data_IF_359456183286
#
_entry.id   IF_359456183286
#
_cell.length_a   1.000
_cell.length_b   1.000
_cell.length_c   1.000
_cell.angle_alpha   90.00
_cell.angle_beta   90.00
_cell.angle_gamma   90.00
#
_symmetry.space_group_name_H-M   'P 1'
#
loop_
_entity.id
_entity.type
_entity.pdbx_description
1 polymer ?
#
# COMPACT_ATOMS: atom_id res chain seq x y z
N UNK A 1 -19.65 -12.15 -31.78
CA UNK A 1 -20.67 -11.16 -31.07
C UNK A 1 -20.18 -9.81 -31.63
N UNK A 2 -20.68 -9.06 -31.67
CA UNK A 2 -20.53 -7.71 -32.03
C UNK A 2 -19.83 -7.07 -30.19
N UNK A 3 -18.72 -6.43 -30.89
CA UNK A 3 -18.10 -5.31 -29.78
C UNK A 3 -19.01 -4.49 -29.64
N UNK A 4 -19.93 -4.44 -28.74
CA UNK A 4 -20.63 -3.19 -28.17
C UNK A 4 -19.96 -2.46 -27.59
N UNK A 5 -19.14 -1.98 -27.95
CA UNK A 5 -18.07 -0.87 -26.89
C UNK A 5 -18.99 0.32 -26.66
N UNK A 6 -19.28 0.36 -25.48
CA UNK A 6 -20.04 1.08 -24.35
C UNK A 6 -19.29 2.58 -25.15
N UNK A 7 -20.19 3.72 -25.69
CA UNK A 7 -20.08 4.94 -25.51
C UNK A 7 -20.19 6.17 -24.57
N UNK A 8 -18.67 5.70 -23.32
CA UNK A 8 -18.46 6.82 -22.08
C UNK A 8 -18.50 7.80 -22.51
N UNK A 9 -18.40 8.94 -23.66
CA UNK A 9 -17.95 10.19 -24.13
C UNK A 9 -19.81 10.49 -23.82
N UNK A 10 -20.80 9.74 -24.60
CA UNK A 10 -22.12 10.03 -24.51
C UNK A 10 -22.92 9.52 -23.46
N UNK A 11 -22.72 8.71 -22.82
CA UNK A 11 -23.05 8.07 -21.17
C UNK A 11 -22.32 9.47 -20.61
N UNK A 12 -21.55 9.80 -20.80
CA UNK A 12 -20.73 11.04 -19.21
C UNK A 12 -21.95 12.50 -19.75
N UNK A 13 -21.64 12.81 -21.18
CA UNK A 13 -22.75 14.16 -21.01
C UNK A 13 -24.18 13.61 -20.94
N UNK A 14 -24.77 12.32 -21.19
CA UNK A 14 -26.43 12.48 -20.56
C UNK A 14 -25.87 12.50 -19.20
N UNK A 15 -25.14 11.35 -18.72
CA UNK A 15 -25.01 11.78 -16.65
C UNK A 15 -25.10 13.04 -16.14
N UNK A 16 -23.99 14.13 -16.89
CA UNK A 16 -24.19 15.50 -16.53
C UNK A 16 -25.44 16.28 -16.89
N UNK A 17 -25.67 15.93 -17.53
CA UNK A 17 -27.21 16.82 -18.54
C UNK A 17 -28.30 16.23 -17.24
N UNK A 18 -28.72 15.36 -16.45
CA UNK A 18 -29.19 14.91 -15.27
C UNK A 18 -29.58 16.16 -14.03
N UNK A 19 -28.34 17.03 -14.42
CA UNK A 19 -27.96 17.60 -13.14
C UNK A 19 -28.24 16.81 -11.81
N UNK A 20 -27.64 15.88 -11.75
CA UNK A 20 -27.93 14.92 -10.25
C UNK A 20 -26.77 15.64 -9.37
N UNK A 21 -26.83 15.41 -8.17
CA UNK A 21 -25.64 15.62 -6.99
C UNK A 21 -25.29 14.45 -6.67
N UNK A 22 -24.83 13.80 -7.95
CA UNK A 22 -23.55 12.89 -7.67
C UNK A 22 -22.66 12.87 -6.77
N UNK A 23 -22.93 11.98 -5.57
CA UNK A 23 -21.82 11.80 -4.59
C UNK A 23 -20.98 10.67 -5.00
N UNK A 24 -21.51 9.62 -5.57
CA UNK A 24 -20.28 8.36 -5.92
C UNK A 24 -20.93 7.94 -7.28
N UNK A 25 -20.13 7.28 -7.97
CA UNK A 25 -20.28 6.78 -9.28
C UNK A 25 -19.19 5.10 -9.18
N UNK A 26 -19.95 4.19 -9.28
CA UNK A 26 -19.36 2.96 -9.02
C UNK A 26 -19.56 2.05 -10.41
N UNK A 27 -18.30 1.83 -11.20
CA UNK A 27 -18.73 0.33 -12.39
C UNK A 27 -17.77 -0.26 -12.09
N UNK A 28 -18.15 -2.08 -12.57
CA UNK A 28 -17.32 -2.60 -12.72
C UNK A 28 -17.42 -3.28 -14.03
N UNK A 29 -16.33 -3.58 -14.58
CA UNK A 29 -15.65 -4.15 -15.53
C UNK A 29 -15.35 -5.36 -15.85
N UNK A 30 -16.39 -6.67 -15.84
CA UNK A 30 -16.32 -7.77 -15.97
C UNK A 30 -14.97 -8.16 -16.68
N UNK A 31 -14.16 -9.05 -15.79
CA UNK A 31 -11.77 -8.96 -15.66
C UNK A 31 -11.79 -9.37 -17.10
N UNK A 32 -12.75 -9.39 -18.11
CA UNK A 32 -12.16 -9.95 -19.23
C UNK A 32 -11.37 -8.75 -20.45
N UNK A 33 -12.07 -7.61 -20.18
CA UNK A 33 -11.20 -6.22 -21.24
C UNK A 33 -10.94 -5.06 -20.39
N UNK A 34 -9.16 -5.03 -20.94
CA UNK A 34 -8.27 -3.55 -20.40
C UNK A 34 -9.21 -3.13 -20.88
N UNK A 35 -9.44 -1.72 -19.89
CA UNK A 35 -10.33 -0.58 -20.10
C UNK A 35 -9.09 0.35 -20.32
N UNK A 36 -9.31 0.89 -21.67
CA UNK A 36 -8.18 2.29 -22.69
C UNK A 36 -8.50 2.82 -21.57
N UNK A 37 -7.28 3.68 -21.20
CA UNK A 37 -6.88 5.13 -20.58
C UNK A 37 -8.05 6.16 -20.79
N UNK A 38 -8.32 6.18 -21.82
CA UNK A 38 -9.31 7.13 -22.32
C UNK A 38 -10.44 7.12 -21.94
N UNK A 39 -11.13 5.68 -21.84
CA UNK A 39 -12.28 5.29 -21.04
C UNK A 39 -12.31 5.47 -19.24
N UNK A 40 -10.84 5.21 -18.77
CA UNK A 40 -10.94 5.23 -17.26
C UNK A 40 -11.27 6.97 -17.03
N UNK A 41 -10.67 8.01 -17.90
CA UNK A 41 -10.66 9.18 -17.89
C UNK A 41 -11.84 9.69 -17.67
N UNK A 42 -12.74 9.35 -18.65
CA UNK A 42 -14.04 9.19 -19.28
C UNK A 42 -14.91 9.48 -17.78
N UNK A 43 -14.95 7.98 -17.13
CA UNK A 43 -15.68 7.60 -15.72
C UNK A 43 -15.29 7.95 -14.84
N UNK A 44 -13.70 8.58 -14.40
CA UNK A 44 -13.54 9.51 -13.52
C UNK A 44 -14.55 11.01 -13.52
N UNK A 45 -14.68 11.49 -14.52
CA UNK A 45 -15.04 12.75 -15.36
C UNK A 45 -16.70 12.82 -15.45
N UNK A 46 -17.24 11.20 -14.91
CA UNK A 46 -18.75 11.34 -14.77
C UNK A 46 -18.97 11.98 -13.67
N UNK A 47 -18.13 11.94 -12.25
CA UNK A 47 -18.25 12.45 -10.89
C UNK A 47 -17.04 13.06 -10.13
N UNK A 48 -16.53 14.10 -11.26
CA UNK A 48 -15.12 14.57 -10.68
C UNK A 48 -15.04 15.03 -8.96
N UNK A 49 -15.99 15.16 -8.45
CA UNK A 49 -15.97 15.98 -6.95
C UNK A 49 -16.27 14.85 -6.20
N UNK A 50 -16.02 13.32 -6.71
CA UNK A 50 -16.61 12.36 -5.60
C UNK A 50 -15.49 12.07 -4.64
N UNK A 51 -15.73 11.98 -2.87
CA UNK A 51 -14.64 11.98 -2.14
C UNK A 51 -14.29 10.73 -2.30
N UNK A 52 -14.76 9.57 -2.87
CA UNK A 52 -14.76 8.20 -2.47
C UNK A 52 -14.50 7.58 -3.63
N UNK A 53 -13.22 6.57 -4.32
CA UNK A 53 -13.39 5.82 -5.78
C UNK A 53 -12.64 4.55 -5.06
N UNK A 54 -13.34 3.64 -6.29
CA UNK A 54 -13.39 2.39 -6.43
C UNK A 54 -12.21 2.53 -7.79
N UNK A 55 -11.23 1.75 -7.23
CA UNK A 55 -10.38 1.04 -8.69
C UNK A 55 -9.99 -0.14 -8.54
N UNK A 56 -10.06 -0.72 -10.15
CA UNK A 56 -9.27 -1.90 -9.68
C UNK A 56 -7.32 -1.68 -10.07
N UNK A 57 -7.11 -2.35 -9.08
CA UNK A 57 -5.34 -2.54 -9.68
C UNK A 57 -4.76 -1.68 -10.64
N UNK A 58 -5.26 -2.59 -12.14
CA UNK A 58 -5.54 -2.17 -13.11
C UNK A 58 -5.42 -1.07 -13.75
N UNK A 59 -6.10 -0.46 -13.19
CA UNK A 59 -6.74 1.03 -13.70
C UNK A 59 -6.17 2.18 -12.27
N UNK A 60 -5.60 1.76 -12.05
CA UNK A 60 -3.88 3.04 -11.51
C UNK A 60 -2.67 3.56 -12.44
N UNK A 61 -3.75 3.66 -13.38
CA UNK A 61 -2.74 4.12 -14.58
C UNK A 61 -2.01 5.54 -14.30
N UNK A 62 -0.76 5.92 -14.73
CA UNK A 62 -0.45 7.19 -14.50
C UNK A 62 -1.51 8.38 -14.92
N UNK A 63 -2.05 8.36 -15.91
CA UNK A 63 -3.34 9.33 -16.25
C UNK A 63 -4.31 9.47 -14.99
N UNK A 64 -4.63 8.63 -14.62
CA UNK A 64 -5.66 8.50 -13.44
C UNK A 64 -4.91 8.68 -12.14
N UNK A 65 -4.17 8.27 -11.56
CA UNK A 65 -3.05 8.95 -10.81
C UNK A 65 -3.18 10.16 -10.83
N UNK A 66 -2.46 11.18 -12.05
CA UNK A 66 -2.61 11.99 -12.28
C UNK A 66 -3.98 13.28 -12.06
N UNK A 67 -5.35 12.50 -12.32
CA UNK A 67 -6.94 12.67 -11.97
C UNK A 67 -6.72 12.68 -10.78
N UNK A 68 -6.45 12.07 -10.22
CA UNK A 68 -6.57 11.71 -8.25
C UNK A 68 -6.00 13.07 -7.99
N UNK A 69 -4.94 13.36 -8.14
CA UNK A 69 -3.79 14.25 -7.38
C UNK A 69 -4.41 15.95 -7.63
N UNK A 70 -5.24 16.09 -9.06
CA UNK A 70 -4.99 17.11 -9.35
C UNK A 70 -6.60 17.65 -9.76
N UNK A 71 -7.41 16.43 -9.10
CA UNK A 71 -8.92 17.08 -8.80
C UNK A 71 -8.76 17.89 -7.59
N UNK A 72 -9.89 18.90 -7.47
CA UNK A 72 -10.38 19.85 -6.47
C UNK A 72 -10.96 19.21 -5.04
N UNK A 73 -11.80 18.12 -5.08
CA UNK A 73 -12.22 17.41 -4.07
C UNK A 73 -10.99 16.75 -3.39
N UNK A 74 -11.47 16.88 -1.90
CA UNK A 74 -10.18 15.65 -1.43
C UNK A 74 -11.11 14.33 -1.23
N UNK A 75 -10.14 13.79 -1.18
CA UNK A 75 -9.90 12.61 -1.44
C UNK A 75 -10.48 11.62 -0.33
N UNK A 76 -11.52 11.09 0.27
CA UNK A 76 -11.74 10.57 1.82
C UNK A 76 -11.75 8.69 1.52
N UNK A 77 -11.70 8.64 0.65
CA UNK A 77 -11.88 7.03 0.72
C UNK A 77 -10.99 6.67 -0.90
N UNK A 78 -10.50 5.49 -0.55
CA UNK A 78 -10.06 5.02 -2.09
C UNK A 78 -9.74 3.59 -1.46
N UNK A 79 -10.63 2.95 -2.60
CA UNK A 79 -10.32 1.50 -2.55
C UNK A 79 -9.74 1.05 -4.07
N UNK A 80 -8.70 0.04 -3.70
CA UNK A 80 -8.21 -0.65 -4.76
C UNK A 80 -8.71 -2.25 -4.98
N UNK A 81 -9.58 -2.65 -5.90
CA UNK A 81 -9.87 -4.04 -5.66
C UNK A 81 -8.81 -4.49 -6.73
N UNK A 82 -8.22 -5.66 -5.87
CA UNK A 82 -7.08 -6.73 -6.69
C UNK A 82 -7.85 -8.03 -7.31
N UNK A 83 -7.38 -8.28 -8.79
CA UNK A 83 -8.41 -9.53 -9.35
C UNK A 83 -7.36 -10.89 -8.10
N UNK A 84 -8.07 -11.54 -8.29
CA UNK A 84 -7.71 -12.87 -7.86
C UNK A 84 -6.22 -13.42 -8.58
N UNK A 85 -6.37 -13.11 -9.57
CA UNK A 85 -5.01 -13.56 -10.47
C UNK A 85 -3.92 -12.42 -10.67
N UNK A 86 -4.21 -11.31 -10.05
CA UNK A 86 -3.03 -10.85 -10.53
C UNK A 86 -1.23 -10.56 -9.49
N UNK A 87 -0.86 -11.87 -10.19
CA UNK A 87 0.58 -11.76 -9.80
C UNK A 87 1.39 -10.72 -10.25
N UNK A 88 1.33 -9.86 -9.56
CA UNK A 88 2.57 -8.41 -9.72
C UNK A 88 3.83 -8.80 -9.51
N UNK A 89 4.70 -8.68 -11.25
CA UNK A 89 5.59 -8.81 -11.35
C UNK A 89 6.70 -7.60 -10.67
N UNK A 90 7.80 -8.45 -10.33
CA UNK A 90 8.83 -7.31 -9.33
C UNK A 90 9.33 -6.06 -10.26
N UNK A 91 9.56 -6.21 -10.97
CA UNK A 91 9.69 -5.24 -11.93
C UNK A 91 8.90 -3.82 -12.56
N UNK A 92 9.05 -2.97 -11.78
CA UNK A 92 7.89 -2.11 -12.02
C UNK A 92 8.39 -1.24 -13.85
N UNK A 93 7.43 -1.24 -14.54
CA UNK A 93 7.22 -0.47 -15.77
C UNK A 93 8.60 -0.62 -16.84
N UNK A 94 7.69 -2.61 -17.17
CA UNK A 94 8.12 -2.93 -18.14
C UNK A 94 7.19 -2.49 -19.28
N UNK A 95 7.38 -1.84 -19.96
CA UNK A 95 6.68 -1.54 -21.54
C UNK A 95 6.98 -2.64 -22.61
N UNK A 96 7.09 -3.93 -22.28
CA UNK A 96 7.57 -4.51 -23.28
C UNK A 96 6.21 -5.11 -23.94
N UNK A 97 5.45 -4.42 -24.64
CA UNK A 97 4.28 -4.72 -25.44
C UNK A 97 3.92 -6.28 -26.05
N UNK A 98 4.88 -7.17 -25.75
CA UNK A 98 5.09 -8.16 -26.67
C UNK A 98 3.79 -9.00 -26.64
N UNK A 99 3.96 -9.72 -25.37
CA UNK A 99 2.82 -11.03 -24.93
C UNK A 99 1.71 -10.87 -24.24
N UNK A 100 1.86 -10.16 -22.89
CA UNK A 100 1.13 -9.94 -21.77
C UNK A 100 0.96 -8.44 -21.13
N UNK A 101 0.06 -7.32 -21.68
CA UNK A 101 -0.44 -6.32 -21.31
C UNK A 101 0.33 -5.71 -20.33
N UNK A 102 -0.06 -4.32 -19.78
CA UNK A 102 0.77 -3.44 -19.21
C UNK A 102 0.36 -3.84 -17.55
N UNK A 103 1.65 -4.30 -17.53
CA UNK A 103 1.93 -4.84 -16.10
C UNK A 103 2.22 -3.80 -14.98
N UNK A 104 1.40 -3.98 -14.03
CA UNK A 104 1.57 -3.02 -13.00
C UNK A 104 2.41 -2.75 -11.88
N UNK A 105 2.61 -1.58 -11.68
CA UNK A 105 3.89 -1.57 -10.26
C UNK A 105 2.96 -0.54 -9.15
N UNK A 106 3.24 -1.03 -8.34
CA UNK A 106 2.66 -0.27 -6.94
C UNK A 106 3.35 1.21 -6.84
N UNK A 107 4.05 1.69 -7.66
CA UNK A 107 4.57 2.97 -7.32
C UNK A 107 3.94 4.31 -6.84
N UNK A 108 3.12 4.51 -8.64
CA UNK A 108 2.20 5.59 -8.35
C UNK A 108 1.09 5.38 -7.07
N UNK A 109 0.58 3.86 -6.54
CA UNK A 109 0.29 3.87 -5.20
C UNK A 109 0.74 4.77 -4.06
N UNK A 110 2.58 4.46 -4.10
CA UNK A 110 2.92 4.66 -3.12
C UNK A 110 3.22 6.14 -2.99
N UNK A 111 3.53 6.80 -4.35
CA UNK A 111 3.33 8.20 -4.18
C UNK A 111 2.21 8.93 -3.90
N UNK A 112 0.67 8.11 -4.53
CA UNK A 112 0.17 9.02 -3.91
C UNK A 112 -0.23 9.06 -2.56
N UNK A 113 -0.20 7.36 -1.87
CA UNK A 113 -0.13 7.54 -0.26
C UNK A 113 0.66 8.31 0.56
N UNK A 114 2.17 8.47 0.45
CA UNK A 114 3.51 9.14 0.64
C UNK A 114 4.21 10.75 0.09
N UNK A 115 3.18 10.74 -0.69
CA UNK A 115 3.91 12.27 -1.49
C UNK A 115 2.54 12.96 -1.99
N UNK A 116 1.33 12.68 -1.96
CA UNK A 116 0.35 13.24 -2.41
C UNK A 116 0.18 13.76 -1.64
N UNK A 117 -0.54 15.40 -1.41
CA UNK A 117 -0.96 16.22 -0.62
C UNK A 117 -2.21 15.98 -0.56
N UNK A 118 -3.11 15.83 -1.30
CA UNK A 118 -4.35 15.49 -1.79
C UNK A 118 -4.83 14.20 -0.84
N UNK A 119 -3.87 13.61 -0.69
CA UNK A 119 -4.47 12.25 0.80
C UNK A 119 -3.86 12.65 1.77
N UNK A 120 -3.56 13.57 2.59
CA UNK A 120 -3.47 13.88 3.58
C UNK A 120 -5.06 13.54 4.49
N UNK A 121 -6.45 13.83 3.54
CA UNK A 121 -7.50 13.77 4.13
C UNK A 121 -8.49 12.04 3.76
N UNK A 122 -7.45 11.19 3.45
CA UNK A 122 -7.88 9.53 3.32
C UNK A 122 -8.17 9.21 4.55
N UNK A 123 -9.73 9.20 4.83
CA UNK A 123 -10.10 8.41 5.52
C UNK A 123 -10.09 7.07 5.50
N UNK A 124 -10.15 6.84 4.32
CA UNK A 124 -10.42 5.07 4.40
C UNK A 124 -9.72 4.60 2.61
N UNK A 125 -8.60 3.54 3.83
CA UNK A 125 -7.95 2.83 2.39
C UNK A 125 -8.38 1.06 2.05
N UNK A 126 -9.11 1.21 1.39
CA UNK A 126 -9.48 -0.27 1.24
C UNK A 126 -8.77 -1.28 0.20
N UNK A 127 -7.52 -1.65 0.41
CA UNK A 127 -7.01 -2.55 -0.29
C UNK A 127 -6.90 -4.13 0.20
N UNK A 128 -6.50 -4.82 -0.93
CA UNK A 128 -5.91 -6.67 -0.04
C UNK A 128 -4.36 -5.61 -0.12
N UNK A 129 -3.92 -6.41 1.04
CA UNK A 129 -2.16 -5.93 1.00
C UNK A 129 -1.69 -7.28 1.15
N UNK A 130 -1.31 -7.61 -0.16
CA UNK A 130 -0.48 -8.60 -0.26
C UNK A 130 0.79 -9.01 0.37
N UNK A 131 1.14 -9.46 1.00
CA UNK A 131 2.41 -9.45 2.26
C UNK A 131 3.67 -9.84 1.11
N UNK A 132 3.29 -10.89 0.36
CA UNK A 132 4.52 -11.73 -0.95
C UNK A 132 4.79 -9.94 -1.16
N UNK A 133 4.64 -9.42 -1.60
CA UNK A 133 5.05 -7.77 -1.89
C UNK A 133 5.70 -6.59 -0.44
N UNK A 134 5.61 -7.45 0.61
CA UNK A 134 6.21 -6.88 1.52
C UNK A 134 7.43 -7.60 2.35
N UNK A 135 7.57 -8.65 1.82
CA UNK A 135 8.58 -10.17 2.33
C UNK A 135 9.77 -9.65 1.31
N UNK A 136 10.31 -9.00 1.45
CA UNK A 136 11.71 -8.43 0.71
C UNK A 136 12.74 -9.56 0.95
N UNK A 137 13.30 -10.00 1.73
CA UNK A 137 14.33 -10.72 1.99
C UNK A 137 14.53 -12.27 1.67
N UNK A 138 12.96 -12.13 0.80
CA UNK A 138 12.41 -13.94 0.45
C UNK A 138 12.51 -14.58 1.73
N UNK A 139 12.58 -14.54 2.91
CA UNK A 139 12.66 -15.67 3.87
C UNK A 139 11.14 -16.29 3.85
N UNK A 140 10.47 -15.90 2.92
CA UNK A 140 9.28 -17.19 2.60
C UNK A 140 9.81 -17.63 1.50
N UNK A 141 10.15 -19.17 1.77
CA UNK A 141 10.86 -20.35 1.04
C UNK A 141 10.22 -20.98 -0.27
N UNK A 142 8.96 -20.14 -0.46
CA UNK A 142 8.02 -20.74 -1.44
C UNK A 142 8.11 -19.76 -2.97
N UNK A 143 9.36 -18.76 -2.73
CA UNK A 143 9.57 -17.52 -3.81
C UNK A 143 10.38 -18.38 -4.81
N UNK A 144 10.68 -19.88 -4.79
CA UNK A 144 11.84 -20.42 -5.13
C UNK A 144 11.15 -21.36 -6.31
N UNK A 145 9.79 -21.10 -6.62
CA UNK A 145 9.54 -22.42 -7.21
C UNK A 145 9.12 -22.42 -8.37
N UNK A 146 9.48 -21.02 -9.22
CA UNK A 146 9.05 -20.93 -10.65
C UNK A 146 9.95 -20.26 -11.79
N UNK A 147 10.64 -19.45 -11.19
CA UNK A 147 11.77 -18.63 -11.96
C UNK A 147 13.15 -19.54 -12.19
N UNK A 148 13.61 -19.79 -10.75
CA UNK A 148 15.02 -20.85 -11.21
C UNK A 148 14.78 -21.83 -12.87
N UNK A 149 13.49 -22.45 -12.82
CA UNK A 149 13.47 -23.18 -14.20
C UNK A 149 13.74 -22.51 -15.69
N UNK A 150 13.75 -20.74 -15.53
CA UNK A 150 13.94 -20.23 -16.72
C UNK A 150 15.23 -19.33 -16.80
N UNK A 151 16.53 -19.72 -16.02
CA UNK A 151 17.32 -19.16 -16.07
C UNK A 151 17.67 -17.55 -16.72
N UNK A 152 16.40 -16.99 -16.45
CA UNK A 152 16.34 -15.40 -16.37
C UNK A 152 16.48 -14.78 -15.23
N UNK A 153 17.72 -14.53 -14.88
CA UNK A 153 18.29 -13.25 -13.77
C UNK A 153 17.68 -12.37 -14.09
N UNK A 154 16.20 -11.91 -13.80
CA UNK A 154 16.08 -10.76 -13.40
C UNK A 154 15.94 -10.60 -12.35
N UNK A 155 16.61 -9.24 -11.71
CA UNK A 155 17.23 -8.57 -11.03
C UNK A 155 15.57 -8.44 -10.38
N UNK A 156 15.15 -8.94 -9.54
CA UNK A 156 13.96 -8.91 -8.54
C UNK A 156 14.29 -7.01 -8.03
N UNK A 157 13.63 -6.56 -8.77
CA UNK A 157 13.35 -4.80 -7.96
C UNK A 157 12.41 -5.00 -7.35
N UNK A 158 12.73 -4.89 -4.86
CA UNK A 158 11.93 -5.13 -4.97
C UNK A 158 10.83 -3.93 -4.82
N UNK A 159 9.52 -4.29 -5.01
CA UNK A 159 8.44 -3.14 -5.23
C UNK A 159 8.54 -2.19 -3.98
N UNK A 160 8.01 -1.10 -3.95
CA UNK A 160 7.94 0.11 -3.09
C UNK A 160 8.77 0.30 -2.19
N UNK A 161 9.41 -0.71 -1.50
CA UNK A 161 10.20 -1.07 0.53
C UNK A 161 11.11 -1.47 -0.43
N UNK A 162 11.76 -1.53 -1.54
CA UNK A 162 13.04 -2.02 -1.73
C UNK A 162 14.30 -0.54 -1.22
N UNK A 163 13.79 0.22 -1.45
CA UNK A 163 14.54 1.49 -1.10
C UNK A 163 14.73 1.82 0.59
N UNK A 164 14.22 1.36 1.31
CA UNK A 164 13.65 1.73 2.38
C UNK A 164 14.14 0.80 3.94
N UNK A 165 14.15 -0.64 3.68
CA UNK A 165 14.46 -1.35 4.71
C UNK A 165 13.57 -1.51 5.51
N UNK A 166 12.03 -1.37 5.13
CA UNK A 166 11.11 -1.02 6.09
C UNK A 166 9.90 -2.61 6.24
N UNK A 167 9.91 -3.11 7.60
CA UNK A 167 8.89 -4.00 7.57
C UNK A 167 7.54 -4.06 8.34
N UNK A 168 6.59 -4.38 7.55
CA UNK A 168 5.27 -3.96 8.30
C UNK A 168 4.70 -2.46 8.59
N UNK A 169 3.29 -2.83 9.19
CA UNK A 169 2.21 -1.67 9.24
C UNK A 169 3.30 -0.41 10.53
N UNK A 170 4.61 -0.26 10.11
CA UNK A 170 5.34 1.19 10.50
C UNK A 170 5.02 2.07 9.82
N UNK A 171 4.78 2.24 8.40
CA UNK A 171 4.02 3.01 7.23
C UNK A 171 3.00 3.38 7.87
N UNK A 172 1.94 2.32 7.97
CA UNK A 172 0.41 2.71 8.35
C UNK A 172 -0.01 3.68 9.54
N UNK A 173 1.40 3.43 10.57
CA UNK A 173 1.56 4.15 11.72
C UNK A 173 1.10 5.52 11.55
N UNK A 174 1.52 5.96 10.30
CA UNK A 174 1.40 8.10 11.02
C UNK A 174 0.02 8.24 9.69
N UNK A 175 -1.04 7.16 9.52
CA UNK A 175 -2.11 7.06 8.87
C UNK A 175 -2.81 7.83 9.81
N UNK A 176 -2.36 9.27 10.95
CA UNK A 176 -3.10 9.41 11.86
C UNK A 176 -5.39 9.76 11.82
N UNK A 177 -5.64 9.70 10.66
CA UNK A 177 -6.90 9.90 9.77
C UNK A 177 -7.66 8.90 9.96
N UNK A 178 -6.51 7.41 9.45
CA UNK A 178 -7.03 6.66 8.86
C UNK A 178 -8.51 5.96 10.09
N UNK A 179 -9.49 5.67 9.18
CA UNK A 179 -10.49 5.22 10.45
C UNK A 179 -11.27 3.76 10.09
N UNK A 180 -10.82 3.34 8.66
CA UNK A 180 -10.87 1.83 8.05
C UNK A 180 -9.61 1.51 7.92
N UNK A 181 -9.38 0.38 8.15
CA UNK A 181 -8.06 -0.52 7.35
C UNK A 181 -8.75 -2.03 7.07
N UNK A 182 -8.65 -2.68 5.77
CA UNK A 182 -8.87 -4.00 5.57
C UNK A 182 -7.96 -4.36 4.92
N UNK A 183 -6.73 -5.98 5.57
CA UNK A 183 -6.15 -5.96 5.71
C UNK A 183 -6.21 -7.84 4.89
N UNK A 184 -5.74 -7.94 3.95
CA UNK A 184 -5.73 -9.52 3.21
C UNK A 184 -4.97 -10.15 3.91
N UNK A 185 -5.02 -11.79 4.85
CA UNK A 185 -3.96 -12.37 5.48
C UNK A 185 -3.88 -13.64 4.48
N UNK A 186 -4.57 -13.76 3.38
CA UNK A 186 -4.17 -15.00 2.75
C UNK A 186 -2.99 -15.45 2.17
N UNK A 187 -2.22 -14.47 2.26
CA UNK A 187 -0.80 -14.83 1.52
C UNK A 187 0.27 -14.45 2.87
N UNK A 188 -0.26 -14.21 3.83
CA UNK A 188 0.57 -13.42 5.21
C UNK A 188 1.55 -14.67 5.83
N UNK A 189 2.50 -14.79 6.25
CA UNK A 189 3.48 -15.52 6.87
C UNK A 189 2.19 -15.41 8.55
N UNK A 190 2.26 -16.54 9.29
CA UNK A 190 1.90 -16.47 10.40
C UNK A 190 2.26 -15.80 11.74
N UNK A 191 3.39 -15.19 11.48
CA UNK A 191 3.91 -13.95 12.72
C UNK A 191 3.08 -12.74 12.43
N UNK A 192 1.71 -12.86 12.76
CA UNK A 192 1.05 -11.63 12.79
C UNK A 192 1.62 -11.42 14.08
N UNK A 193 2.27 -11.74 14.52
CA UNK A 193 2.97 -10.39 15.57
C UNK A 193 2.84 -9.44 15.53
N UNK A 194 3.27 -8.64 14.46
CA UNK A 194 3.22 -7.18 13.80
C UNK A 194 1.76 -7.11 13.73
N UNK A 195 0.82 -7.64 13.66
CA UNK A 195 -0.87 -6.59 12.99
C UNK A 195 -1.04 -6.60 15.02
N UNK A 196 -0.64 -7.48 16.09
CA UNK A 196 -0.76 -7.29 17.51
C UNK A 196 -0.69 -5.28 17.67
N UNK A 197 0.39 -4.62 16.61
CA UNK A 197 1.03 -3.42 17.42
C UNK A 197 -0.06 -2.20 16.69
N UNK A 198 -0.82 -2.58 16.43
CA UNK A 198 -2.14 -1.93 16.06
C UNK A 198 -3.14 -1.50 17.66
N UNK A 199 -3.25 -2.15 18.30
CA UNK A 199 -4.03 -2.36 19.92
C UNK A 199 -2.49 -2.14 21.08
N UNK A 200 -3.11 -1.25 21.79
CA UNK A 200 -2.27 -1.22 22.78
C UNK A 200 -1.72 -2.33 23.54
N UNK A 201 -3.19 -3.15 23.80
CA UNK A 201 -3.39 -5.02 24.58
C UNK A 201 -1.77 -5.83 23.71
N UNK A 202 -1.64 -5.29 22.56
CA UNK A 202 -0.18 -5.91 21.82
C UNK A 202 1.05 -5.74 22.66
N UNK A 203 1.44 -4.61 23.12
CA UNK A 203 2.68 -4.33 23.35
C UNK A 203 2.99 -3.95 24.54
N UNK A 204 2.95 -5.62 25.05
CA UNK A 204 3.63 -6.07 26.44
C UNK A 204 5.04 -5.47 26.38
N UNK A 205 5.98 -5.41 27.73
CA UNK A 205 7.20 -4.70 27.45
C UNK A 205 7.51 -6.35 26.99
N UNK A 206 7.54 -7.52 27.35
CA UNK A 206 8.07 -8.57 26.60
C UNK A 206 7.71 -8.91 24.81
N UNK A 207 6.83 -8.21 24.21
CA UNK A 207 7.00 -8.49 23.05
C UNK A 207 7.46 -7.13 22.21
N UNK A 208 7.91 -6.15 23.19
CA UNK A 208 8.54 -4.78 22.73
C UNK A 208 9.85 -5.13 23.14
N UNK A 209 10.49 -6.18 24.11
CA UNK A 209 11.95 -6.40 23.95
C UNK A 209 12.18 -7.45 22.93
N UNK A 210 11.02 -8.87 22.91
CA UNK A 210 11.49 -9.37 21.75
C UNK A 210 10.93 -8.43 19.97
N UNK A 211 10.64 -7.65 19.66
CA UNK A 211 10.86 -6.75 18.63
C UNK A 211 12.20 -6.23 18.63
N UNK A 212 12.21 -5.53 19.84
CA UNK A 212 14.03 -4.90 19.88
C UNK A 212 15.26 -6.04 19.74
N UNK A 213 15.54 -7.08 20.35
CA UNK A 213 16.17 -7.83 20.10
C UNK A 213 16.67 -8.64 18.88
N UNK A 214 15.38 -8.69 17.76
CA UNK A 214 15.79 -9.20 16.78
C UNK A 214 16.18 -8.41 15.71
N UNK A 215 15.48 -7.16 16.44
CA UNK A 215 15.88 -6.01 15.23
C UNK A 215 17.26 -4.83 15.56
N UNK A 216 17.62 -4.90 16.52
CA UNK A 216 18.84 -4.10 16.88
C UNK A 216 20.28 -4.37 16.60
N UNK A 217 20.84 -5.63 16.17
CA UNK A 217 21.77 -5.93 16.02
C UNK A 217 21.94 -5.90 13.83
N UNK A 218 20.92 -6.05 13.51
CA UNK A 218 20.43 -6.28 11.92
C UNK A 218 20.61 -4.59 11.62
N UNK A 219 19.63 -3.79 12.13
CA UNK A 219 19.45 -2.70 11.66
C UNK A 219 20.67 -1.67 12.08
N UNK A 220 21.54 -1.55 13.07
CA UNK A 220 23.24 -1.20 13.14
C UNK A 220 23.42 -1.50 11.98
N UNK A 221 24.08 -2.17 11.44
CA UNK A 221 24.86 -3.05 10.27
C UNK A 221 24.05 -2.20 8.69
N UNK A 222 22.38 -2.33 9.01
CA UNK A 222 21.72 -1.86 7.61
C UNK A 222 21.98 -0.46 7.58
N UNK A 223 21.82 0.71 8.71
CA UNK A 223 21.71 2.03 8.70
C UNK A 223 23.02 2.40 8.70
N UNK A 224 24.60 1.61 9.10
CA UNK A 224 25.62 2.07 8.26
C UNK A 224 26.13 2.11 6.72
N UNK A 225 25.08 0.53 6.30
CA UNK A 225 25.10 0.56 4.85
C UNK A 225 24.29 1.56 3.96
N UNK A 226 23.00 1.78 4.51
CA UNK A 226 22.37 2.93 4.05
C UNK A 226 22.73 4.58 4.39
N UNK A 227 23.72 4.71 5.53
CA UNK A 227 24.13 5.84 5.30
C UNK A 227 25.42 6.45 4.11
N UNK A 228 26.01 5.09 4.09
CA UNK A 228 27.16 4.95 3.19
C UNK A 228 26.88 5.30 1.52
N UNK A 229 25.73 4.52 1.48
CA UNK A 229 24.54 4.86 0.38
C UNK A 229 24.26 6.48 -0.24
N UNK A 230 23.47 6.79 0.69
CA UNK A 230 23.02 8.26 1.15
C UNK A 230 23.84 9.63 0.48
N UNK A 231 25.19 9.36 1.60
CA UNK A 231 26.36 10.15 1.22
C UNK A 231 27.15 9.91 0.08
N UNK A 232 27.14 9.06 -0.85
CA UNK A 232 27.65 8.61 -2.44
C UNK A 232 26.48 9.64 -3.03
N UNK A 233 25.18 9.22 -2.80
CA UNK A 233 24.24 9.90 -3.56
C UNK A 233 24.21 11.72 -3.21
N UNK A 234 24.53 11.73 -2.34
CA UNK A 234 24.76 13.46 -1.78
C UNK A 234 26.04 14.09 -2.98
N UNK A 235 27.32 13.56 -2.43
CA UNK A 235 28.14 13.46 -3.17
C UNK A 235 27.78 14.08 -4.84
N UNK A 236 27.31 12.54 -5.35
CA UNK A 236 26.70 12.99 -6.66
C UNK A 236 25.93 14.25 -7.18
N UNK A 237 24.84 14.78 -6.31
CA UNK A 237 24.19 15.71 -6.45
C UNK A 237 25.08 16.79 -6.27
N UNK A 238 25.96 17.06 -5.26
CA UNK A 238 26.46 17.98 -5.32
C UNK A 238 28.06 18.27 -6.32
N UNK A 239 28.19 17.60 -6.86
CA UNK A 239 28.68 16.99 -7.80
C UNK A 239 28.32 17.29 -9.34
N UNK A 240 27.50 17.35 -9.80
CA UNK A 240 26.92 17.51 -10.57
C UNK A 240 25.52 19.06 -10.87
N UNK A 241 25.54 20.20 -11.42
CA UNK A 241 25.32 21.18 -11.40
C UNK A 241 23.82 21.24 -11.92
N UNK A 242 22.24 19.77 -11.70
CA UNK A 242 21.73 20.23 -12.03
C UNK A 242 20.68 20.55 -10.34
N UNK A 243 21.07 21.60 -9.95
CA UNK A 243 20.18 21.84 -8.58
C UNK A 243 19.03 22.24 -9.27
N UNK A 244 18.59 22.23 -10.44
CA UNK A 244 16.76 22.61 -10.58
C UNK A 244 15.91 21.36 -10.46
N UNK A 245 16.28 20.54 -9.57
CA UNK A 245 15.53 19.55 -9.38
C UNK A 245 14.45 19.66 -7.93
N UNK A 246 15.35 20.51 -6.96
CA UNK A 246 13.95 21.02 -5.85
C UNK A 246 13.02 22.61 -6.43
N UNK A 247 12.05 21.86 -6.50
CA UNK A 247 11.13 23.12 -7.26
C UNK A 247 10.44 24.10 -6.05
N UNK A 248 9.80 25.13 -6.24
CA UNK A 248 9.45 25.89 -5.25
C UNK A 248 8.97 25.33 -4.02
N UNK A 249 10.02 25.66 -2.71
CA UNK A 249 9.30 25.27 -1.81
C UNK A 249 10.90 24.92 -0.97
N UNK A 250 12.11 24.81 -1.50
CA UNK A 250 13.09 24.45 -1.22
C UNK A 250 13.54 25.17 -0.20
N UNK A 251 13.28 26.61 0.23
CA UNK A 251 13.67 27.31 1.20
C UNK A 251 12.69 26.87 2.49
N UNK A 252 11.77 26.30 2.63
CA UNK A 252 10.87 26.05 3.67
C UNK A 252 11.85 24.74 4.41
N UNK A 253 12.94 25.32 5.50
CA UNK A 253 13.84 24.62 6.48
C UNK A 253 13.59 23.71 7.22
N UNK A 254 11.68 23.99 7.43
CA UNK A 254 11.23 22.55 8.65
C UNK A 254 10.64 21.49 7.44
N UNK A 255 10.48 21.68 6.45
CA UNK A 255 9.81 20.85 5.63
C UNK A 255 10.88 19.88 5.02
N UNK A 256 11.98 20.46 4.70
CA UNK A 256 12.88 20.05 4.07
C UNK A 256 13.62 19.17 5.40
N UNK A 257 14.17 19.80 6.27
CA UNK A 257 14.68 18.61 7.28
C UNK A 257 13.63 17.61 7.86
N UNK A 258 12.23 17.85 7.88
CA UNK A 258 11.38 16.75 8.02
C UNK A 258 11.34 15.60 6.76
N UNK A 259 11.62 16.01 5.59
CA UNK A 259 11.40 14.61 4.53
C UNK A 259 13.35 14.36 4.35
N UNK A 260 13.87 14.97 5.20
CA UNK A 260 15.31 14.48 4.76
C UNK A 260 15.87 12.85 5.30
N UNK A 261 14.83 12.54 6.01
CA UNK A 261 15.08 11.46 6.38
C UNK A 261 13.61 10.27 5.54
N UNK A 262 12.93 11.02 5.09
CA UNK A 262 11.71 9.97 4.63
C UNK A 262 12.58 9.25 3.76
N UNK A 263 11.89 7.82 3.89
CA UNK A 263 11.98 6.95 3.25
C UNK A 263 13.55 6.48 3.06
N UNK A 264 14.32 6.91 4.46
CA UNK A 264 15.48 6.21 4.74
C UNK A 264 15.32 5.08 6.11
N UNK A 265 15.89 3.94 5.97
CA UNK A 265 16.00 3.01 7.50
C UNK A 265 15.99 3.97 8.63
N UNK A 266 16.77 4.92 8.71
CA UNK A 266 16.28 5.88 9.92
C UNK A 266 15.17 6.28 10.36
N UNK A 267 14.33 6.69 9.42
CA UNK A 267 13.32 7.21 9.91
C UNK A 267 11.87 5.64 10.07
N UNK A 268 12.35 4.70 9.70
CA UNK A 268 11.81 3.45 10.01
C UNK A 268 12.17 3.17 11.71
N UNK A 269 13.15 3.37 11.79
CA UNK A 269 14.26 2.90 12.97
C UNK A 269 13.08 4.07 14.48
N UNK A 270 13.33 5.14 13.74
CA UNK A 270 12.65 6.51 14.27
C UNK A 270 11.35 5.94 14.45
N UNK A 271 10.47 5.87 14.02
CA UNK A 271 8.75 5.36 13.83
C UNK A 271 8.91 4.23 15.15
N UNK A 272 9.67 3.06 14.66
CA UNK A 272 9.46 1.33 15.50
C UNK A 272 9.66 1.95 17.32
N UNK A 273 10.75 3.03 17.16
CA UNK A 273 11.18 3.57 18.69
C UNK A 273 9.82 4.18 18.91
N UNK A 274 9.46 4.97 18.57
CA UNK A 274 8.38 5.86 18.96
C UNK A 274 7.00 4.60 18.93
N UNK A 275 7.22 3.63 17.92
CA UNK A 275 5.93 3.21 18.56
C UNK A 275 6.05 1.92 19.82
N UNK A 276 7.06 2.01 20.18
CA UNK A 276 7.99 1.07 21.20
C UNK A 276 7.70 2.01 22.69
N UNK A 277 7.35 3.52 22.23
CA UNK A 277 6.59 4.27 23.37
C UNK A 277 5.26 3.50 23.78
N UNK A 278 4.94 3.94 25.09
CA UNK A 278 3.45 3.48 25.65
C UNK A 278 2.49 4.45 25.79
N UNK A 279 2.92 5.29 25.28
CA UNK A 279 1.80 6.57 24.92
C UNK A 279 1.91 6.86 23.32
N UNK A 280 2.02 5.92 22.92
CA UNK A 280 1.98 6.26 21.32
C UNK A 280 0.81 5.51 21.02
N UNK A 281 -0.02 5.90 20.12
CA UNK A 281 -1.49 5.84 19.72
C UNK A 281 -1.09 4.82 17.93
N UNK A 282 -1.48 3.91 17.37
CA UNK A 282 -1.00 3.39 16.23
C UNK A 282 -2.12 3.85 15.39
N UNK A 283 -2.21 4.63 14.55
CA UNK A 283 -3.89 4.65 13.88
C UNK A 283 -5.06 5.38 14.86
N UNK A 284 -4.76 6.65 15.77
CA UNK A 284 -5.35 6.79 16.60
C UNK A 284 -7.18 6.79 16.15
N UNK A 285 -7.50 7.04 14.73
CA UNK A 285 -8.40 7.37 14.30
C UNK A 285 -9.23 6.05 13.87
N UNK A 286 -8.10 4.88 13.98
CA UNK A 286 -9.06 3.75 13.74
C UNK A 286 -10.21 2.79 14.17
N UNK A 287 -11.29 3.12 13.76
CA UNK A 287 -12.86 2.32 14.53
C UNK A 287 -12.69 1.16 13.62
N UNK A 288 -12.46 0.60 12.51
CA UNK A 288 -13.01 -0.57 11.70
C UNK A 288 -12.00 -1.07 11.16
N UNK A 289 -11.54 -2.64 11.44
CA UNK A 289 -10.29 -3.41 10.77
C UNK A 289 -10.82 -4.80 10.67
N UNK A 290 -10.77 -5.13 9.58
CA UNK A 290 -11.30 -6.63 8.67
C UNK A 290 -9.51 -7.39 8.21
N UNK A 291 -9.65 -8.66 9.12
CA UNK A 291 -8.53 -9.64 8.83
C UNK A 291 -9.45 -10.67 7.53
N UNK A 292 -8.37 -10.58 6.49
CA UNK A 292 -8.73 -11.51 5.44
C UNK A 292 -10.98 -11.34 5.09
N UNK A 293 -11.28 -11.90 5.09
CA UNK A 293 -12.66 -12.11 4.92
C UNK A 293 -13.50 -12.19 5.79
N UNK A 294 -13.12 -11.29 7.06
CA UNK A 294 -14.02 -11.30 8.16
C UNK A 294 -14.34 -9.41 7.66
N UNK A 295 -16.10 -9.45 8.44
CA UNK A 295 -16.81 -8.37 8.47
C UNK A 295 -15.38 -7.49 9.32
N UNK A 296 -15.80 -5.90 9.03
CA UNK A 296 -15.12 -4.99 9.80
C UNK A 296 -15.47 -5.11 10.63
N UNK A 297 -14.68 -4.78 12.26
CA UNK A 297 -14.60 -5.19 13.67
C UNK A 297 -13.84 -4.02 14.20
N UNK A 298 -13.86 -3.79 15.25
CA UNK A 298 -13.02 -2.95 16.17
C UNK A 298 -12.01 -3.98 16.14
N UNK A 299 -10.56 -2.95 15.85
CA UNK A 299 -9.25 -3.12 16.09
C UNK A 299 -9.15 -4.62 17.21
N UNK A 300 -9.11 -4.25 18.40
CA UNK A 300 -9.42 -5.12 19.97
C UNK A 300 -9.96 -6.54 19.59
N UNK A 301 -11.45 -6.07 18.79
CA UNK A 301 -12.26 -7.50 18.53
C UNK A 301 -11.65 -8.33 16.98
N UNK A 302 -11.26 -7.65 16.08
CA UNK A 302 -10.71 -8.49 15.13
C UNK A 302 -9.32 -8.98 15.40
N UNK A 303 -8.43 -8.23 16.34
CA UNK A 303 -7.18 -9.13 17.24
C UNK A 303 -7.18 -10.30 17.64
N UNK A 304 -8.20 -9.90 18.35
CA UNK A 304 -8.62 -11.37 19.19
C UNK A 304 -9.27 -12.14 18.06
N UNK A 305 -10.28 -12.37 16.97
CA UNK A 305 -10.38 -13.08 16.40
C UNK A 305 -9.40 -13.42 15.78
N UNK A 306 -8.26 -13.03 15.35
CA UNK A 306 -7.06 -13.70 14.40
C UNK A 306 -6.26 -14.01 15.61
N UNK A 307 -6.11 -13.10 16.58
CA UNK A 307 -4.69 -14.00 17.61
C UNK A 307 -4.98 -14.75 18.70
N UNK A 308 -6.43 -15.32 18.92
CA UNK A 308 -7.17 -15.92 20.19
C UNK A 308 -6.98 -17.21 19.44
N UNK A 309 -5.65 -18.25 20.22
CA UNK A 309 -5.56 -19.34 20.31
C UNK A 309 -5.98 -19.75 21.67
N UNK A 310 -7.24 -20.26 21.56
CA UNK A 310 -7.97 -21.31 22.62
C UNK A 310 -7.49 -22.32 23.31
N UNK A 311 -6.91 -22.00 24.79
CA UNK A 311 -6.24 -23.06 25.80
C UNK A 311 -6.56 -24.37 25.32
N UNK A 312 -5.93 -25.00 25.06
CA UNK A 312 -5.66 -26.55 24.55
C UNK A 312 -6.37 -26.73 22.95
N UNK A 313 -6.36 -25.64 22.41
CA UNK A 313 -6.69 -26.06 20.99
C UNK A 313 -4.83 -26.17 20.35
N UNK A 314 -4.88 -27.03 19.24
CA UNK A 314 -3.25 -26.67 18.78
C UNK A 314 -2.74 -25.92 17.97
N UNK A 315 -1.99 -24.83 17.97
CA UNK A 315 -2.04 -23.51 17.17
C UNK A 315 -1.94 -24.01 15.66
N UNK A 316 -3.08 -23.54 14.93
CA UNK A 316 -3.36 -23.96 13.56
C UNK A 316 -4.51 -24.70 13.17
N UNK A 317 -5.44 -24.63 14.03
CA UNK A 317 -6.63 -25.51 14.10
C UNK A 317 -8.13 -24.28 13.11
N UNK A 318 -7.45 -23.24 13.66
CA UNK A 318 -9.02 -22.19 13.34
C UNK A 318 -8.32 -21.56 11.89
N UNK A 319 -6.90 -21.35 11.67
CA UNK A 319 -6.56 -20.96 10.61
C UNK A 319 -6.88 -21.64 9.46
N UNK A 320 -6.84 -22.56 9.51
CA UNK A 320 -7.51 -23.61 8.18
C UNK A 320 -9.07 -23.62 7.68
N UNK A 321 -9.66 -23.40 9.07
CA UNK A 321 -11.31 -23.58 9.15
C UNK A 321 -11.80 -21.76 8.41
N UNK A 322 -11.33 -21.04 8.70
CA UNK A 322 -11.38 -19.91 7.84
C UNK A 322 -11.32 -19.54 6.29
N UNK A 323 -10.33 -20.48 6.03
CA UNK A 323 -10.48 -20.86 4.29
C UNK A 323 -11.45 -21.69 3.73
N UNK A 324 -12.36 -22.41 4.54
CA UNK A 324 -13.48 -23.14 4.23
C UNK A 324 -15.16 -22.59 4.38
N UNK A 325 -15.17 -21.55 5.28
CA UNK A 325 -16.41 -21.00 4.98
C UNK A 325 -16.49 -19.77 4.55
N UNK A 326 -17.25 -20.18 3.11
CA UNK A 326 -17.52 -18.89 2.24
C UNK A 326 -18.89 -18.03 2.82
N UNK A 327 -19.57 -18.27 3.84
CA UNK A 327 -20.80 -17.18 4.42
C UNK A 327 -20.58 -16.19 4.62
#
# INVERSE_FOLDING_TARGET
MGDNVWDWPRFRKYVQSLSLPLKWFHYSIQLMRSIDEGQEEEIYAVCPNAKERTLSLHGLTPKVFKSLTTQPAVLTTLEILLNDNALCQGDGWKQDFRDFGPRYTARPLHHLLCEGSTLRHLKTLKMPYLVDFMDLHRRYTNYITHDEMQGLSTLNVPGIWSCRGLTGMCLLSRLNCLERLRLDFSQVPREGSELTWLCPSGRTPRKVLQRLSGITEWWVRMLKDEAALEAKRLERISAGANMAIIGEGAEDVELMDSLKNLGLLLDVKIMVEKMNDIDFVCLPELRLLACGRHLEQSPEKEMRSVFYVKPGQPPGFLSMLSFLNPF
#
